data_IF_355383341510
#
_entry.id   IF_355383341510
#
_cell.length_a   1.000
_cell.length_b   1.000
_cell.length_c   1.000
_cell.angle_alpha   90.00
_cell.angle_beta   90.00
_cell.angle_gamma   90.00
#
_symmetry.space_group_name_H-M   'P 1'
#
loop_
_entity.id
_entity.type
_entity.pdbx_description
1 polymer ?
#
# COMPACT_ATOMS: atom_id res chain seq x y z
N UNK A 1 -22.57 1.87 -7.59
CA UNK A 1 -22.84 2.35 -5.64
C UNK A 1 -23.90 1.11 -5.42
N UNK A 2 -25.03 1.05 -6.51
CA UNK A 2 -25.95 -0.11 -5.76
C UNK A 2 -25.75 -1.25 -4.79
N UNK A 3 -24.93 -2.05 -5.29
CA UNK A 3 -23.94 -3.09 -4.21
C UNK A 3 -23.66 -2.48 -2.82
N UNK A 4 -22.87 -1.19 -2.88
CA UNK A 4 -22.45 -0.56 -1.24
C UNK A 4 -23.79 0.04 -0.60
N UNK A 5 -24.81 0.44 -1.60
CA UNK A 5 -26.29 0.57 -0.97
C UNK A 5 -27.02 -0.61 -0.60
N UNK A 6 -27.22 -1.86 -1.24
CA UNK A 6 -27.70 -3.19 -0.98
C UNK A 6 -26.43 -3.53 0.90
N UNK A 7 -26.01 -3.18 0.20
CA UNK A 7 -24.97 -3.87 1.59
C UNK A 7 -25.35 -2.55 3.02
N UNK A 8 -25.11 -1.69 2.82
CA UNK A 8 -26.01 -0.85 4.14
C UNK A 8 -27.26 -1.08 4.45
N UNK A 9 -28.25 -1.09 3.61
CA UNK A 9 -29.86 -1.73 3.69
C UNK A 9 -29.99 -3.33 4.64
N UNK A 10 -28.83 -4.08 4.52
CA UNK A 10 -28.37 -5.33 4.55
C UNK A 10 -28.14 -5.27 5.95
N UNK A 11 -27.26 -4.69 6.30
CA UNK A 11 -26.06 -4.65 7.30
C UNK A 11 -25.61 -3.83 8.37
N UNK A 12 -26.39 -2.56 8.16
CA UNK A 12 -25.63 -1.14 8.98
C UNK A 12 -27.73 -0.69 8.86
N UNK A 13 -28.67 -1.47 9.63
CA UNK A 13 -30.22 -0.97 10.05
C UNK A 13 -30.20 0.30 10.38
N UNK A 14 -30.73 1.23 9.62
CA UNK A 14 -30.52 3.07 10.38
C UNK A 14 -29.77 4.39 9.85
N UNK A 15 -29.15 3.45 8.82
CA UNK A 15 -28.15 3.79 8.07
C UNK A 15 -29.20 4.58 6.59
N UNK A 16 -29.09 5.78 6.11
CA UNK A 16 -29.05 5.92 5.06
C UNK A 16 -28.22 5.43 3.53
N UNK A 17 -28.67 4.06 2.63
CA UNK A 17 -27.94 3.47 1.86
C UNK A 17 -27.38 4.82 0.58
N UNK A 18 -28.04 6.00 0.72
CA UNK A 18 -27.49 6.54 -0.35
C UNK A 18 -26.36 7.31 -0.42
N UNK A 19 -24.61 6.93 -1.17
CA UNK A 19 -23.83 7.53 -0.92
C UNK A 19 -23.94 9.08 -0.99
N UNK A 20 -23.08 10.29 -0.40
CA UNK A 20 -23.10 11.46 -0.73
C UNK A 20 -22.42 11.30 -1.04
N UNK A 21 -20.97 10.76 -1.87
CA UNK A 21 -20.01 11.14 -2.80
C UNK A 21 -19.43 9.54 -3.42
N UNK A 22 -18.92 9.75 -4.24
CA UNK A 22 -18.12 8.53 -5.22
C UNK A 22 -17.13 9.18 -5.27
N UNK A 23 -15.88 8.35 -5.18
CA UNK A 23 -14.56 8.01 -5.86
C UNK A 23 -13.71 7.17 -6.08
N UNK A 24 -12.91 7.45 -7.39
CA UNK A 24 -12.21 6.21 -7.94
C UNK A 24 -10.99 5.91 -6.65
N UNK A 25 -10.20 5.13 -6.01
CA UNK A 25 -9.32 5.19 -5.54
C UNK A 25 -8.27 4.31 -6.39
N UNK A 26 -7.12 4.67 -6.87
CA UNK A 26 -6.25 4.13 -7.45
C UNK A 26 -4.99 3.74 -6.53
N UNK A 27 -4.53 2.32 -6.57
CA UNK A 27 -3.43 1.85 -6.24
C UNK A 27 -2.45 0.69 -7.52
N UNK A 28 -1.19 0.69 -7.30
CA UNK A 28 -0.92 -0.62 -7.43
C UNK A 28 -1.14 -2.11 -6.50
N UNK A 29 -0.78 -3.04 -7.49
CA UNK A 29 -0.64 -4.14 -6.81
C UNK A 29 0.39 -5.27 -7.36
N UNK A 30 0.71 -5.65 -6.09
CA UNK A 30 1.92 -7.09 -6.57
C UNK A 30 1.15 -8.41 -6.64
N UNK A 31 1.70 -9.49 -6.93
CA UNK A 31 0.99 -10.36 -6.96
C UNK A 31 0.44 -11.09 -5.86
N UNK A 32 1.01 -10.98 -5.07
CA UNK A 32 1.40 -11.24 -3.10
C UNK A 32 0.86 -10.62 -2.43
N UNK A 33 0.53 -9.04 -3.10
CA UNK A 33 0.06 -8.10 -2.12
C UNK A 33 0.89 -7.54 -0.93
N UNK A 34 2.08 -7.77 -1.10
CA UNK A 34 3.10 -7.16 -0.56
C UNK A 34 4.00 -5.76 -1.09
N UNK A 35 4.18 -5.07 -0.23
CA UNK A 35 5.00 -3.85 -0.70
C UNK A 35 6.51 -4.31 -1.42
N UNK A 36 6.73 -3.50 -2.19
CA UNK A 36 7.99 -3.22 -2.91
C UNK A 36 8.71 -1.67 -2.00
N UNK A 37 10.11 -2.40 -1.39
CA UNK A 37 11.03 -1.48 -0.31
C UNK A 37 12.52 -2.17 -1.02
N UNK A 38 12.64 -1.87 -2.28
CA UNK A 38 14.33 -2.15 -2.70
C UNK A 38 15.55 -1.40 -3.19
N UNK A 39 16.64 -1.52 -3.73
CA UNK A 39 17.41 -0.83 -3.82
C UNK A 39 18.09 -1.44 -5.23
N UNK A 40 18.19 -0.34 -6.39
CA UNK A 40 18.83 -0.93 -7.28
C UNK A 40 19.84 0.20 -7.49
N UNK A 41 21.04 -0.44 -6.87
CA UNK A 41 22.28 0.91 -7.04
C UNK A 41 22.34 2.14 -6.27
N UNK A 42 21.96 3.34 -7.16
CA UNK A 42 21.96 4.27 -6.54
C UNK A 42 20.34 4.68 -6.17
N UNK A 43 19.10 3.90 -7.14
CA UNK A 43 18.16 4.14 -6.97
C UNK A 43 17.51 3.33 -5.50
N UNK A 44 16.42 3.67 -5.09
CA UNK A 44 15.64 3.37 -3.87
C UNK A 44 14.10 3.21 -4.31
N UNK A 45 13.74 1.69 -4.67
CA UNK A 45 12.35 1.62 -5.45
C UNK A 45 11.41 1.38 -3.96
N UNK A 46 10.32 2.56 -3.82
CA UNK A 46 9.48 2.37 -3.04
C UNK A 46 7.12 2.29 -3.29
N UNK A 47 7.29 1.24 -3.63
CA UNK A 47 5.64 0.75 -3.91
C UNK A 47 5.03 0.36 -2.72
N UNK A 48 4.29 1.26 -1.60
CA UNK A 48 3.55 0.93 -0.43
C UNK A 48 2.40 0.64 -1.03
N UNK A 49 2.09 0.14 -1.85
CA UNK A 49 0.85 -0.79 -2.49
C UNK A 49 0.15 -1.54 -2.13
N UNK A 50 -0.94 -2.36 -2.98
CA UNK A 50 -1.66 -3.30 -2.58
C UNK A 50 -3.11 -3.05 -1.73
N UNK A 51 -3.37 -1.93 -1.82
CA UNK A 51 -4.64 -1.75 -0.96
C UNK A 51 -4.36 -1.36 0.40
N UNK A 52 -3.52 -1.43 1.18
CA UNK A 52 -3.58 -1.60 2.52
C UNK A 52 -2.28 -0.36 3.12
N UNK A 53 -0.91 -0.33 2.24
CA UNK A 53 -0.31 0.79 2.42
C UNK A 53 -0.34 1.91 3.76
N UNK A 54 -1.37 3.14 3.59
CA UNK A 54 -1.49 3.83 4.02
C UNK A 54 -1.55 3.72 5.53
N UNK A 55 -2.10 2.57 6.36
CA UNK A 55 -2.14 2.23 7.38
C UNK A 55 -0.39 1.91 8.27
N UNK A 56 0.41 1.83 6.92
CA UNK A 56 1.88 1.26 7.14
C UNK A 56 3.09 2.86 6.90
N UNK A 57 2.16 3.85 6.81
CA UNK A 57 2.98 4.64 6.52
C UNK A 57 4.56 5.10 7.38
N UNK A 58 4.11 5.59 9.12
CA UNK A 58 5.03 5.61 9.71
C UNK A 58 6.39 4.65 9.62
N UNK A 59 6.03 3.51 9.60
CA UNK A 59 6.58 2.03 9.68
C UNK A 59 7.70 1.75 8.05
N UNK A 60 6.54 2.41 6.96
CA UNK A 60 7.52 2.49 5.99
C UNK A 60 8.06 3.51 5.28
N UNK A 61 7.95 4.96 6.02
CA UNK A 61 8.90 5.70 6.08
C UNK A 61 9.90 5.79 6.23
N UNK A 62 9.78 4.79 7.38
CA UNK A 62 11.73 4.86 8.30
C UNK A 62 12.25 3.97 7.57
N UNK A 63 11.81 2.65 6.97
CA UNK A 63 12.22 1.32 6.56
C UNK A 63 12.87 2.07 5.34
N UNK A 64 11.79 3.09 4.37
CA UNK A 64 12.82 3.84 2.27
C UNK A 64 14.18 4.76 3.35
N UNK A 65 13.80 5.54 4.59
CA UNK A 65 14.40 6.57 4.92
C UNK A 65 16.22 5.80 5.57
N UNK A 66 15.90 4.70 5.68
CA UNK A 66 17.14 3.94 6.58
C UNK A 66 17.60 3.59 4.85
N UNK A 67 17.05 2.67 3.89
CA UNK A 67 17.56 2.62 2.64
C UNK A 67 18.42 2.96 2.03
N UNK A 68 17.53 4.72 2.02
CA UNK A 68 18.22 5.97 1.40
C UNK A 68 19.53 6.33 2.26
N UNK A 69 19.48 6.39 3.46
CA UNK A 69 20.71 6.80 4.15
C UNK A 69 21.91 5.21 4.31
N UNK A 70 21.61 4.17 3.83
CA UNK A 70 22.80 2.99 4.39
C UNK A 70 23.37 3.15 2.56
N UNK A 71 22.72 3.66 2.04
CA UNK A 71 23.69 3.43 0.05
C UNK A 71 23.76 2.53 -0.63
N UNK A 72 24.47 2.18 -1.58
CA UNK A 72 24.27 0.76 -2.38
C UNK A 72 25.17 -0.08 -1.78
N UNK A 73 25.82 0.24 -0.88
CA UNK A 73 27.17 -0.87 -0.45
C UNK A 73 26.66 -1.84 0.93
N UNK A 74 25.11 -1.06 1.20
CA UNK A 74 24.50 -1.56 2.61
C UNK A 74 23.93 -3.07 2.27
N UNK A 75 23.71 -3.46 3.76
CA UNK A 75 23.13 -5.01 3.65
C UNK A 75 21.44 -4.86 2.68
N UNK A 76 21.40 -5.88 1.89
CA UNK A 76 20.34 -5.83 1.33
C UNK A 76 18.64 -5.57 2.31
N UNK A 77 17.89 -5.43 1.72
CA UNK A 77 16.60 -4.62 2.30
C UNK A 77 15.63 -6.10 2.08
N UNK A 78 14.86 -5.98 3.03
CA UNK A 78 14.20 -7.36 3.64
C UNK A 78 13.54 -8.38 2.42
N UNK A 79 13.55 -9.50 1.77
CA UNK A 79 13.85 -10.29 0.99
C UNK A 79 12.24 -10.65 0.93
N UNK A 80 11.49 -10.01 1.72
CA UNK A 80 10.12 -10.38 1.50
C UNK A 80 9.83 -9.23 0.18
N UNK A 81 10.21 -7.99 0.68
CA UNK A 81 10.22 -6.74 -0.28
C UNK A 81 10.74 -6.21 -1.16
N UNK A 82 11.67 -6.89 -0.99
CA UNK A 82 12.53 -6.99 -2.09
C UNK A 82 12.28 -7.24 -3.90
N UNK A 83 12.17 -6.39 -4.78
CA UNK A 83 12.13 -7.09 -6.22
C UNK A 83 12.64 -8.38 -6.30
N UNK A 84 11.97 -8.90 -7.17
CA UNK A 84 12.52 -10.19 -7.71
C UNK A 84 14.17 -10.03 -8.39
N UNK A 85 14.78 -10.95 -8.15
CA UNK A 85 16.17 -10.80 -8.87
C UNK A 85 16.29 -10.60 -10.39
#
# INVERSE_FOLDING_TARGET
LRRLADYVEIWLPGLDPVPLRAETCLFTQTPNDDFVLDRRGPVVVASPCSGHGFKFTPLIGKLVADLVRAGPDAAPPDPRFALPA
#
